data_IF_737945075190
#
_entry.id   IF_737945075190
#
_cell.length_a   1.000
_cell.length_b   1.000
_cell.length_c   1.000
_cell.angle_alpha   90.00
_cell.angle_beta   90.00
_cell.angle_gamma   90.00
#
_symmetry.space_group_name_H-M   'P 1'
#
loop_
_entity.id
_entity.type
_entity.pdbx_description
1 polymer ?
#
# COMPACT_ATOMS: atom_id res chain seq x y z
N UNK A 1 -17.68 -2.85 -21.27
CA UNK A 1 -17.61 -4.00 -20.26
C UNK A 1 -16.39 -3.14 -19.47
N UNK A 2 -17.87 -2.88 -17.75
CA UNK A 2 -17.10 -2.08 -16.88
C UNK A 2 -16.02 -2.82 -16.41
N UNK A 3 -14.45 -2.62 -16.04
CA UNK A 3 -13.14 -3.35 -15.29
C UNK A 3 -13.79 -2.80 -14.06
N UNK A 4 -14.04 -3.68 -12.77
CA UNK A 4 -13.86 -3.68 -11.74
C UNK A 4 -12.92 -4.63 -10.98
N UNK A 5 -12.18 -3.95 -9.39
CA UNK A 5 -12.03 -5.11 -8.99
C UNK A 5 -12.11 -4.72 -7.30
N UNK A 6 -12.65 -5.88 -7.17
CA UNK A 6 -13.03 -5.92 -5.44
C UNK A 6 -12.18 -6.40 -4.90
N UNK A 7 -12.46 -5.53 -3.56
CA UNK A 7 -11.30 -5.78 -2.38
C UNK A 7 -11.61 -6.18 -1.22
N UNK A 8 -12.63 -5.23 -0.79
CA UNK A 8 -13.06 -5.70 0.61
C UNK A 8 -14.77 -5.12 0.63
N UNK A 9 -15.67 -5.67 1.46
CA UNK A 9 -16.90 -4.81 1.57
C UNK A 9 -17.01 -3.51 1.15
N UNK A 10 -17.42 -2.64 0.67
CA UNK A 10 -17.93 -1.18 0.22
C UNK A 10 -16.66 -0.52 -0.45
N UNK A 11 -15.53 -1.52 -0.78
CA UNK A 11 -14.07 -0.84 -1.53
C UNK A 11 -14.14 -1.59 -2.55
N UNK A 12 -14.48 -1.11 -4.02
CA UNK A 12 -14.36 -0.69 -5.28
C UNK A 12 -13.36 -0.52 -5.68
N UNK A 13 -12.58 -0.88 -6.70
CA UNK A 13 -11.71 -0.16 -7.74
C UNK A 13 -11.94 -0.30 -8.92
N UNK A 14 -12.31 0.99 -10.10
CA UNK A 14 -12.93 0.86 -11.20
C UNK A 14 -11.92 2.00 -11.99
N UNK A 15 -11.76 1.81 -13.44
CA UNK A 15 -11.77 2.78 -14.62
C UNK A 15 -12.35 3.86 -13.82
N UNK A 16 -11.22 5.03 -14.31
CA UNK A 16 -12.06 6.87 -14.48
C UNK A 16 -11.62 6.74 -12.80
N UNK A 17 -11.20 6.27 -11.99
CA UNK A 17 -10.78 6.84 -10.15
C UNK A 17 -9.68 6.46 -10.11
N UNK A 18 -8.92 7.55 -9.68
CA UNK A 18 -8.08 7.73 -8.54
C UNK A 18 -8.47 7.07 -7.30
N UNK A 19 -8.03 6.21 -6.81
CA UNK A 19 -8.12 5.99 -5.34
C UNK A 19 -7.45 6.01 -4.65
N UNK A 20 -7.04 6.71 -2.94
CA UNK A 20 -5.86 6.67 -2.22
C UNK A 20 -6.63 5.59 -1.12
N UNK A 21 -5.78 4.71 -0.77
CA UNK A 21 -6.19 3.72 -0.16
C UNK A 21 -4.61 3.71 1.30
N UNK A 22 -5.55 3.89 2.31
CA UNK A 22 -4.32 4.12 3.52
C UNK A 22 -5.18 3.05 4.49
N UNK A 23 -3.96 1.90 4.70
CA UNK A 23 -4.47 0.36 5.04
C UNK A 23 -2.79 -0.38 5.63
N UNK A 24 -2.97 -1.21 6.44
CA UNK A 24 -1.94 -1.83 6.91
C UNK A 24 -1.58 -2.71 5.64
N UNK A 25 -0.27 -3.41 5.03
CA UNK A 25 1.30 -3.71 4.37
C UNK A 25 -0.38 -4.80 4.57
N UNK A 26 -0.44 -5.37 4.97
CA UNK A 26 -1.21 -6.99 5.06
C UNK A 26 -2.61 -6.99 3.67
N UNK A 27 -3.15 -5.88 4.09
CA UNK A 27 -4.45 -5.28 3.21
C UNK A 27 -4.28 -5.66 1.99
N UNK A 28 -3.01 -4.55 1.52
CA UNK A 28 -2.51 -4.29 -0.17
C UNK A 28 -1.95 -5.46 -0.56
N UNK A 29 -1.02 -6.41 0.51
CA UNK A 29 -0.74 -8.33 0.53
C UNK A 29 -1.82 -8.54 -0.16
N UNK A 30 -2.78 -9.20 0.51
CA UNK A 30 -3.95 -9.77 0.24
C UNK A 30 -4.91 -9.40 -0.96
N UNK A 31 -4.84 -7.99 -1.01
CA UNK A 31 -5.04 -7.26 -2.15
C UNK A 31 -4.33 -8.23 -3.88
N UNK A 32 -3.15 -8.32 -3.51
CA UNK A 32 -2.48 -8.67 -4.80
C UNK A 32 -2.70 -10.27 -5.05
N UNK A 33 -2.44 -10.99 -3.66
CA UNK A 33 -2.66 -12.38 -3.58
C UNK A 33 -4.38 -13.05 -4.15
N UNK A 34 -5.20 -12.04 -4.87
CA UNK A 34 -6.73 -12.29 -5.08
C UNK A 34 -6.22 -12.42 -6.17
N UNK A 35 -6.84 -13.72 -6.89
CA UNK A 35 -6.75 -14.78 -8.06
C UNK A 35 -7.14 -13.86 -9.38
N UNK A 36 -8.15 -12.90 -9.10
CA UNK A 36 -8.47 -11.88 -10.49
C UNK A 36 -7.44 -10.50 -10.56
N UNK A 37 -6.25 -10.34 -10.11
CA UNK A 37 -5.32 -9.61 -10.15
C UNK A 37 -4.52 -10.37 -10.98
N UNK A 38 -4.44 -11.76 -11.66
CA UNK A 38 -3.52 -12.39 -12.57
C UNK A 38 -4.39 -12.35 -13.81
N UNK A 39 -5.79 -11.79 -14.10
CA UNK A 39 -6.01 -11.05 -15.03
C UNK A 39 -6.06 -9.97 -15.84
N UNK A 40 -5.38 -8.99 -14.99
CA UNK A 40 -4.84 -7.34 -15.33
C UNK A 40 -3.53 -7.36 -15.68
N UNK A 41 -2.98 -6.79 -16.83
CA UNK A 41 -1.44 -5.90 -16.79
C UNK A 41 -1.63 -4.91 -15.86
N UNK A 42 -0.70 -5.47 -14.61
CA UNK A 42 -0.48 -4.44 -13.21
C UNK A 42 0.79 -3.66 -13.06
N UNK A 43 0.74 -2.97 -12.85
CA UNK A 43 2.14 -2.17 -12.78
C UNK A 43 2.19 -1.74 -11.27
N UNK A 44 3.10 -2.04 -10.56
CA UNK A 44 3.45 -1.78 -9.32
C UNK A 44 4.42 -1.03 -9.09
N UNK A 45 4.38 0.03 -8.32
CA UNK A 45 5.55 1.34 -8.52
C UNK A 45 5.72 1.16 -7.12
N UNK A 46 6.95 1.35 -6.78
CA UNK A 46 7.41 1.36 -5.30
C UNK A 46 8.30 2.54 -4.72
N UNK A 47 8.92 3.01 -3.81
CA UNK A 47 9.96 3.72 -3.74
C UNK A 47 10.89 2.56 -2.75
N UNK A 48 12.16 2.58 -2.75
CA UNK A 48 12.81 1.90 -1.94
C UNK A 48 12.92 0.00 -1.63
N UNK A 49 12.61 -0.54 -0.19
CA UNK A 49 12.17 -1.54 0.04
C UNK A 49 10.70 -1.47 0.19
N UNK A 50 9.82 -2.21 -0.72
CA UNK A 50 8.33 -2.54 -0.68
C UNK A 50 7.94 -3.34 0.62
N UNK A 51 7.18 -2.36 1.60
CA UNK A 51 6.54 -3.27 2.39
C UNK A 51 5.49 -4.23 1.95
N UNK A 52 4.74 -4.27 0.71
CA UNK A 52 4.13 -5.35 0.27
C UNK A 52 4.60 -6.24 -0.02
N UNK A 53 5.15 -5.92 -1.19
CA UNK A 53 6.23 -7.33 -2.21
C UNK A 53 6.96 -8.29 -1.62
N UNK A 54 7.58 -7.76 0.11
CA UNK A 54 8.00 -8.71 0.94
C UNK A 54 6.95 -10.16 1.73
N UNK A 55 6.09 -9.11 1.78
CA UNK A 55 4.94 -10.19 2.24
C UNK A 55 3.85 -11.33 1.06
N UNK A 56 3.79 -10.84 -0.04
CA UNK A 56 3.37 -12.08 -1.12
C UNK A 56 4.27 -13.19 -1.49
N UNK A 57 4.09 -14.17 -1.63
CA UNK A 57 4.39 -14.73 -2.34
C UNK A 57 5.23 -14.62 -3.84
N UNK A 58 6.37 -14.70 -4.58
CA UNK A 58 6.50 -14.33 -5.99
C UNK A 58 5.42 -14.47 -6.97
N UNK A 59 5.05 -12.79 -7.28
CA UNK A 59 3.81 -13.19 -8.02
C UNK A 59 4.41 -13.86 -9.36
N UNK A 60 4.12 -14.95 -9.80
CA UNK A 60 4.61 -16.14 -10.90
C UNK A 60 3.95 -15.51 -11.93
N UNK A 61 2.86 -14.08 -12.05
CA UNK A 61 2.01 -13.68 -13.49
C UNK A 61 2.77 -12.54 -14.44
N UNK A 62 3.15 -13.25 -15.71
CA UNK A 62 3.88 -12.55 -16.99
C UNK A 62 3.14 -11.07 -16.33
N UNK A 63 1.64 -10.95 -16.03
CA UNK A 63 0.82 -9.55 -16.25
C UNK A 63 1.13 -8.67 -14.64
N UNK A 64 2.05 -8.99 -14.31
CA UNK A 64 2.79 -8.36 -13.00
C UNK A 64 4.31 -7.89 -13.36
N UNK A 65 3.92 -5.95 -13.25
CA UNK A 65 5.41 -5.67 -13.38
C UNK A 65 5.67 -4.88 -12.20
N UNK A 66 6.75 -5.20 -11.09
CA UNK A 66 7.14 -4.25 -10.37
C UNK A 66 8.65 -3.26 -10.54
N UNK A 67 8.17 -1.98 -10.38
CA UNK A 67 9.36 -1.31 -10.32
C UNK A 67 9.28 -0.52 -9.45
N UNK A 68 10.94 -0.03 -9.26
CA UNK A 68 11.66 0.60 -8.02
C UNK A 68 11.89 1.96 -8.38
N UNK A 69 10.81 3.18 -7.95
CA UNK A 69 11.51 4.86 -8.45
C UNK A 69 12.24 4.56 -7.38
N UNK A 70 13.26 5.55 -7.78
CA UNK A 70 14.30 5.93 -6.61
C UNK A 70 13.86 8.04 -6.27
N UNK A 71 12.83 8.36 -7.09
CA UNK A 71 12.69 9.50 -7.40
C UNK A 71 11.35 9.93 -7.64
N UNK A 72 10.91 11.05 -6.64
CA UNK A 72 9.33 11.36 -7.72
C UNK A 72 9.15 11.59 -8.70
N UNK A 73 10.48 12.01 -9.44
CA UNK A 73 10.33 12.59 -11.06
C UNK A 73 10.40 11.06 -11.83
N UNK A 74 11.13 9.96 -11.45
CA UNK A 74 11.04 8.90 -12.18
C UNK A 74 9.10 8.02 -11.59
N UNK A 75 8.81 8.30 -10.54
CA UNK A 75 7.56 7.56 -9.98
C UNK A 75 6.78 8.28 -10.94
N UNK A 76 6.65 9.47 -11.11
CA UNK A 76 5.85 10.91 -12.21
C UNK A 76 5.99 10.58 -13.40
N UNK A 77 7.61 10.10 -13.86
CA UNK A 77 7.46 9.49 -14.67
C UNK A 77 7.17 8.23 -15.58
N UNK A 78 7.00 7.05 -14.68
CA UNK A 78 6.55 5.64 -15.02
C UNK A 78 5.17 5.21 -14.74
N UNK A 79 4.58 7.12 -14.00
CA UNK A 79 3.19 6.81 -13.64
C UNK A 79 2.45 7.24 -15.17
N UNK A 80 2.93 8.61 -16.53
CA UNK A 80 3.09 8.96 -17.23
C UNK A 80 3.11 7.85 -18.43
N UNK A 81 3.99 6.91 -18.64
CA UNK A 81 4.87 6.08 -19.50
C UNK A 81 3.93 4.27 -19.44
N UNK A 82 2.84 4.42 -18.54
CA UNK A 82 2.29 3.11 -17.70
C UNK A 82 1.16 3.09 -19.06
N UNK A 83 0.76 1.47 -19.67
CA UNK A 83 -0.30 1.79 -20.66
C UNK A 83 -0.67 0.16 -19.83
N UNK A 84 -0.25 -0.02 -18.26
CA UNK A 84 -1.14 -1.12 -17.64
C UNK A 84 -2.77 -0.54 -17.34
N UNK A 85 -3.43 -1.80 -17.38
CA UNK A 85 -4.92 -1.72 -17.04
C UNK A 85 -4.95 -1.26 -15.68
N UNK A 86 -3.98 -1.66 -14.56
CA UNK A 86 -3.54 -1.54 -13.03
C UNK A 86 -2.63 -1.14 -12.79
N UNK A 87 -2.55 0.78 -12.36
CA UNK A 87 -1.67 1.24 -11.62
C UNK A 87 -1.93 1.07 -10.47
N UNK A 88 -0.72 0.19 -9.63
CA UNK A 88 -0.78 0.60 -8.14
C UNK A 88 0.92 1.05 -7.56
N UNK A 89 0.60 2.09 -6.87
CA UNK A 89 1.07 3.32 -6.50
C UNK A 89 1.61 2.90 -5.29
N UNK A 90 2.65 2.32 -4.26
CA UNK A 90 3.23 2.33 -2.72
C UNK A 90 3.94 3.65 -2.89
N UNK A 91 2.95 4.38 -2.36
CA UNK A 91 3.84 5.63 -1.18
C UNK A 91 4.65 5.91 -0.66
N UNK A 92 5.85 6.39 -0.90
CA UNK A 92 6.65 6.79 0.45
C UNK A 92 6.92 7.89 0.93
N UNK A 93 6.93 8.52 1.84
CA UNK A 93 7.35 10.02 2.55
C UNK A 93 8.36 10.31 1.84
N UNK A 94 9.45 9.50 1.69
CA UNK A 94 10.39 9.87 1.38
C UNK A 94 10.58 10.32 -0.08
N UNK A 95 9.71 10.12 -0.58
CA UNK A 95 9.73 10.36 -2.20
C UNK A 95 9.69 12.39 -2.29
N UNK A 96 9.03 12.84 -1.24
CA UNK A 96 8.68 14.21 -0.86
C UNK A 96 9.48 14.55 0.00
N UNK A 97 10.34 13.95 0.81
CA UNK A 97 11.29 14.43 1.91
C UNK A 97 12.34 15.29 1.51
N UNK A 98 12.73 16.67 1.86
CA UNK A 98 13.44 17.76 1.74
C UNK A 98 12.67 18.81 1.01
N UNK A 99 11.70 18.17 0.36
CA UNK A 99 10.64 19.26 -0.60
C UNK A 99 10.24 20.17 0.49
N UNK A 100 10.55 22.18 -0.12
CA UNK A 100 10.07 23.23 0.99
C UNK A 100 8.29 22.94 0.66
N UNK A 101 7.63 23.74 1.49
CA UNK A 101 5.91 23.56 1.11
C UNK A 101 5.46 23.78 0.04
N UNK A 102 5.62 25.04 -0.47
CA UNK A 102 5.16 25.47 -1.61
C UNK A 102 5.73 24.50 -2.98
N UNK A 103 7.06 23.90 -3.04
CA UNK A 103 7.61 23.03 -3.88
C UNK A 103 6.73 21.82 -3.99
N UNK A 104 6.47 21.15 -2.74
CA UNK A 104 5.77 20.13 -2.48
C UNK A 104 4.54 20.39 -2.85
N UNK A 105 3.94 21.35 -2.87
CA UNK A 105 2.57 21.66 -3.26
C UNK A 105 2.47 21.60 -4.36
N UNK A 106 3.31 22.33 -5.83
CA UNK A 106 3.79 22.14 -6.87
C UNK A 106 3.57 20.44 -7.66
N UNK A 107 4.40 19.84 -6.92
CA UNK A 107 4.98 18.48 -7.19
C UNK A 107 3.95 17.73 -6.52
N UNK A 108 3.07 17.41 -5.82
CA UNK A 108 2.33 16.47 -5.15
C UNK A 108 0.80 16.91 -6.68
N UNK A 109 0.72 18.03 -6.92
CA UNK A 109 -0.74 18.76 -7.63
C UNK A 109 -0.30 18.12 -9.36
N UNK A 110 0.75 17.92 -9.46
CA UNK A 110 0.98 17.17 -10.98
C UNK A 110 1.42 16.10 -10.83
N UNK A 111 1.50 15.19 -9.74
CA UNK A 111 1.76 13.84 -9.18
C UNK A 111 0.03 13.37 -9.71
N UNK A 112 -0.87 13.70 -8.68
CA UNK A 112 -2.17 14.10 -8.86
C UNK A 112 -2.86 14.20 -10.07
N UNK A 113 -2.23 15.38 -11.30
CA UNK A 113 -3.11 15.30 -12.29
C UNK A 113 -2.55 14.47 -13.15
N UNK A 114 -1.43 13.44 -12.74
CA UNK A 114 -0.63 12.39 -14.11
C UNK A 114 -1.44 11.70 -13.55
N UNK A 115 -1.54 11.04 -12.08
CA UNK A 115 -2.41 9.59 -11.72
C UNK A 115 -3.99 9.86 -12.48
N UNK A 116 -4.93 11.21 -12.50
CA UNK A 116 -6.37 11.71 -12.72
C UNK A 116 -6.06 10.86 -14.07
N UNK A 117 -5.48 11.68 -14.86
CA UNK A 117 -5.25 11.24 -16.50
C UNK A 117 -4.85 9.91 -16.75
N UNK A 118 -4.44 9.24 -16.34
CA UNK A 118 -4.47 7.59 -15.93
C UNK A 118 -5.15 7.09 -15.84
N UNK A 119 -6.09 7.68 -14.61
CA UNK A 119 -7.25 6.96 -14.66
C UNK A 119 -8.09 6.48 -15.23
N UNK A 120 -8.58 8.05 -16.53
CA UNK A 120 -9.14 7.62 -17.56
C UNK A 120 -9.24 6.23 -18.12
N UNK A 121 -8.05 5.68 -18.13
CA UNK A 121 -7.90 4.53 -19.17
C UNK A 121 -7.02 3.29 -18.24
N UNK A 122 -7.12 3.20 -17.03
CA UNK A 122 -6.61 2.24 -15.81
C UNK A 122 -7.41 2.63 -14.35
N UNK A 123 -7.52 1.46 -13.72
CA UNK A 123 -7.60 1.47 -12.10
C UNK A 123 -6.04 1.71 -11.46
N UNK A 124 -6.79 3.10 -11.01
CA UNK A 124 -5.21 3.93 -10.16
C UNK A 124 -5.40 4.16 -9.02
N UNK A 125 -4.54 3.23 -7.99
CA UNK A 125 -4.53 2.56 -6.71
C UNK A 125 -3.22 3.19 -6.08
N UNK A 126 -3.20 4.14 -5.02
CA UNK A 126 -2.31 4.66 -4.65
C UNK A 126 -2.03 4.22 -2.78
N UNK A 127 -1.34 3.36 -2.49
CA UNK A 127 -1.42 2.76 -1.69
C UNK A 127 -0.38 3.35 -0.13
N UNK A 128 -0.74 3.23 0.50
CA UNK A 128 0.05 4.19 2.28
C UNK A 128 -0.01 3.50 3.23
N UNK A 129 0.71 3.23 4.46
CA UNK A 129 0.47 2.55 5.56
C UNK A 129 0.11 3.82 6.47
N UNK A 130 0.49 4.76 5.89
CA UNK A 130 -0.25 6.05 7.00
C UNK A 130 -0.48 7.08 6.08
N UNK A 131 -1.02 8.06 6.54
CA UNK A 131 -1.52 9.49 5.59
C UNK A 131 -0.05 10.46 6.17
N UNK A 132 0.74 10.89 5.23
CA UNK A 132 1.65 12.13 5.95
C UNK A 132 0.91 13.28 5.43
N UNK A 133 1.94 14.40 5.33
CA UNK A 133 0.93 15.87 4.39
C UNK A 133 0.80 15.62 3.18
N UNK A 134 2.47 14.92 2.53
CA UNK A 134 2.52 15.00 0.87
C UNK A 134 1.08 14.09 0.89
N UNK A 135 1.07 13.41 0.87
CA UNK A 135 0.21 12.19 0.75
C UNK A 135 -1.53 12.76 0.57
N UNK A 136 -1.78 13.56 1.73
CA UNK A 136 -2.50 14.09 1.88
C UNK A 136 -3.17 15.63 1.02
N UNK A 137 -2.31 15.76 0.09
CA UNK A 137 -2.08 16.57 -1.14
C UNK A 137 -3.09 15.99 -2.30
N UNK A 138 -2.37 14.51 -2.38
CA UNK A 138 -2.47 13.53 -3.96
C UNK A 138 -4.43 13.19 -2.92
N UNK A 139 -4.37 12.79 -2.02
CA UNK A 139 -5.73 12.48 -1.46
C UNK A 139 -6.81 13.64 -1.39
N UNK A 140 -6.57 14.87 -1.30
CA UNK A 140 -7.73 15.98 -1.55
C UNK A 140 -8.09 15.98 -3.01
N UNK A 141 -7.01 15.82 -3.85
CA UNK A 141 -7.38 15.62 -5.58
C UNK A 141 -7.54 14.18 -6.17
N UNK A 142 -7.92 13.21 -5.20
CA UNK A 142 -8.30 12.05 -5.17
C UNK A 142 -9.91 11.75 -5.56
N UNK A 143 -10.49 10.92 -6.32
CA UNK A 143 -11.47 10.98 -6.58
C UNK A 143 -12.64 9.67 -5.24
N UNK A 144 -11.43 9.10 -4.35
CA UNK A 144 -12.09 8.45 -3.28
C UNK A 144 -10.97 8.46 -2.22
N UNK A 145 -10.61 8.40 -0.75
CA UNK A 145 -9.88 7.89 -0.11
C UNK A 145 -10.12 6.68 0.90
N UNK A 146 -9.18 5.84 0.77
CA UNK A 146 -10.23 4.84 1.63
C UNK A 146 -8.98 4.86 2.77
N UNK A 147 -9.95 4.21 4.12
CA UNK A 147 -9.24 4.28 4.80
C UNK A 147 -9.70 2.47 5.83
N UNK A 148 -8.44 2.02 5.43
CA UNK A 148 -8.70 0.14 6.41
C UNK A 148 -8.28 0.24 7.95
N UNK A 149 -8.87 0.54 8.33
CA UNK A 149 -8.30 0.46 9.95
C UNK A 149 -8.11 -0.85 10.44
N UNK A 150 -7.01 -1.06 10.92
CA UNK A 150 -6.77 -2.58 11.64
C UNK A 150 -7.47 -2.64 12.62
N UNK A 151 -8.21 -3.94 12.44
CA UNK A 151 -8.50 -4.38 13.36
C UNK A 151 -7.65 -4.62 14.32
N UNK A 152 -8.24 -3.85 15.80
CA UNK A 152 -7.53 -4.04 17.17
C UNK A 152 -6.96 -5.67 17.41
N UNK A 153 -6.04 -5.79 17.54
CA UNK A 153 -5.54 -6.96 17.33
C UNK A 153 -5.90 -7.45 19.21
N UNK A 154 -6.52 -8.47 18.80
CA UNK A 154 -7.16 -9.64 19.90
C UNK A 154 -6.50 -9.29 20.98
N UNK A 155 -7.07 -8.88 22.06
CA UNK A 155 -5.62 -9.14 23.36
C UNK A 155 -5.00 -10.40 23.21
N UNK A 156 -4.08 -10.55 23.27
CA UNK A 156 -3.15 -11.65 23.43
C UNK A 156 -3.57 -12.35 24.82
N UNK A 157 -4.06 -13.34 25.19
CA UNK A 157 -4.47 -14.08 26.44
C UNK A 157 -2.78 -14.04 26.93
N UNK A 158 -3.07 -13.27 28.36
CA UNK A 158 -2.15 -13.23 28.90
C UNK A 158 -1.85 -14.32 30.02
N UNK A 159 -0.45 -14.98 29.46
CA UNK A 159 -0.26 -16.01 29.86
C UNK A 159 0.38 -15.56 31.30
N UNK A 160 -0.48 -16.07 32.52
CA UNK A 160 -0.06 -15.60 33.77
C UNK A 160 1.15 -16.87 33.90
N UNK A 161 2.08 -16.71 33.51
CA UNK A 161 3.71 -17.24 34.45
C UNK A 161 3.63 -18.05 35.65
N UNK A 162 2.92 -18.86 35.97
CA UNK A 162 2.62 -19.17 37.41
C UNK A 162 4.21 -19.68 37.49
N UNK A 163 4.55 -18.76 39.14
CA UNK A 163 5.80 -18.93 39.20
C UNK A 163 5.85 -20.48 40.37
N UNK A 164 6.51 -21.31 39.50
CA UNK A 164 6.65 -22.79 40.12
C UNK A 164 7.37 -22.55 41.10
N UNK A 165 6.78 -22.05 42.63
CA UNK A 165 7.95 -22.61 43.86
C UNK A 165 8.39 -24.08 44.18
N UNK A 166 9.64 -23.86 43.89
CA UNK A 166 10.65 -25.50 43.90
C UNK A 166 11.05 -25.12 45.20
N UNK A 167 10.41 -25.77 46.24
CA UNK A 167 10.57 -25.90 47.95
C UNK A 167 12.36 -26.61 47.63
N UNK A 168 13.00 -26.10 47.81
CA UNK A 168 14.43 -26.87 47.48
C UNK A 168 14.47 -27.58 49.48
N UNK A 169 14.27 -28.67 49.24
CA UNK A 169 14.34 -30.11 50.53
C UNK A 169 15.94 -29.90 51.06
N UNK A 170 16.24 -29.38 51.93
CA UNK A 170 17.39 -29.14 52.74
C UNK A 170 17.10 -30.87 53.46
N UNK A 171 17.09 -31.89 53.07
CA UNK A 171 17.43 -33.25 53.56
C UNK A 171 18.67 -33.50 53.28
N UNK A 172 19.58 -33.30 54.05
CA UNK A 172 20.85 -34.35 54.69
C UNK A 172 21.47 -34.21 55.72
N UNK A 173 20.87 -34.63 56.64
CA UNK A 173 21.58 -34.78 58.15
C UNK A 173 22.04 -36.26 58.13
N UNK A 174 23.59 -36.73 57.58
CA UNK A 174 23.71 -37.46 58.70
C UNK A 174 25.24 -37.84 58.25
#
# INVERSE_FOLDING_TARGET
MTVRLWCWPGVTFELGQLKVLVAPPERMAALLELPEIVNFHTRYLHHGRSEVLFRVPPIRSEHFEPMTCATLEELMAAVRSSFHTVLMVEWSPALAAGLEVEERGRRMARLTAALKRRADSSIVIVFAPAMDEALRQVSAGADQTVWLVPRPAEPRPTVTVAARAKAQRTLTEA
#
